data_IF_572722526505
#
_entry.id   IF_572722526505
#
_cell.length_a   1.000
_cell.length_b   1.000
_cell.length_c   1.000
_cell.angle_alpha   90.00
_cell.angle_beta   90.00
_cell.angle_gamma   90.00
#
_symmetry.space_group_name_H-M   'P 1'
#
loop_
_entity.id
_entity.type
_entity.pdbx_description
1 polymer ?
#
# COMPACT_ATOMS: atom_id res chain seq x y z
N UNK A 1 4.58 -23.09 -12.21
CA UNK A 1 5.04 -22.80 -10.72
C UNK A 1 3.62 -21.34 -10.32
N UNK A 2 2.83 -21.70 -9.63
CA UNK A 2 1.34 -21.02 -9.52
C UNK A 2 1.82 -19.68 -8.33
N UNK A 3 2.26 -18.34 -8.73
CA UNK A 3 2.54 -17.26 -8.12
C UNK A 3 1.85 -17.22 -6.96
N UNK A 4 1.72 -17.85 -5.58
CA UNK A 4 1.16 -17.50 -4.40
C UNK A 4 0.89 -15.86 -4.03
N UNK A 5 -0.79 -15.66 -4.34
CA UNK A 5 -1.22 -14.36 -4.54
C UNK A 5 -1.39 -14.49 -2.85
N UNK A 6 -0.83 -13.33 -2.41
CA UNK A 6 -1.83 -12.49 -1.36
C UNK A 6 -2.40 -11.90 -1.43
N UNK A 7 -3.52 -11.45 -0.27
CA UNK A 7 -5.06 -10.81 -0.31
C UNK A 7 -4.07 -9.66 1.10
N UNK A 8 -4.23 -8.56 1.18
CA UNK A 8 -4.20 -7.92 2.14
C UNK A 8 -5.10 -6.26 1.84
N UNK A 9 -5.12 -5.79 3.31
CA UNK A 9 -6.31 -4.33 3.24
C UNK A 9 -4.95 -3.32 3.34
N UNK A 10 -4.73 -2.45 2.83
CA UNK A 10 -3.42 -0.86 2.40
C UNK A 10 -4.43 0.05 3.49
N UNK A 11 -3.74 0.77 3.60
CA UNK A 11 -3.83 1.92 4.57
C UNK A 11 -3.28 2.91 4.56
N UNK A 12 -3.42 4.09 3.68
CA UNK A 12 -2.09 5.31 4.11
C UNK A 12 -3.25 6.16 4.97
N UNK A 13 -2.55 6.49 5.41
CA UNK A 13 -2.90 8.02 6.79
C UNK A 13 -1.99 9.58 5.83
N UNK A 14 -2.72 10.44 5.82
CA UNK A 14 -2.43 11.64 5.78
C UNK A 14 -2.40 12.55 6.74
N UNK A 15 -1.99 13.91 6.25
CA UNK A 15 -1.43 14.51 7.16
C UNK A 15 -2.36 15.46 8.00
N UNK A 16 -3.73 15.57 6.65
CA UNK A 16 -4.43 16.21 6.98
C UNK A 16 -5.58 15.06 7.68
N UNK A 17 -5.33 14.26 7.67
CA UNK A 17 -6.37 13.36 8.78
C UNK A 17 -6.92 12.41 7.71
N UNK A 18 -7.00 12.47 6.97
CA UNK A 18 -7.55 11.66 5.76
C UNK A 18 -7.05 10.30 5.84
N UNK A 19 -7.63 9.07 5.74
CA UNK A 19 -7.77 7.68 4.91
C UNK A 19 -8.03 7.07 3.67
N UNK A 20 -7.04 6.65 2.90
CA UNK A 20 -6.83 6.26 1.35
C UNK A 20 -6.91 4.47 1.75
N UNK A 21 -7.61 4.02 1.94
CA UNK A 21 -7.41 2.48 2.54
C UNK A 21 -8.22 1.42 1.37
N UNK A 22 -8.14 0.18 0.88
CA UNK A 22 -8.68 -0.65 0.59
C UNK A 22 -8.00 -2.30 0.35
N UNK A 23 -8.70 -3.20 -0.17
CA UNK A 23 -8.18 -4.36 -0.53
C UNK A 23 -7.35 -4.39 -1.72
N UNK A 24 -6.35 -4.82 -1.84
CA UNK A 24 -5.42 -5.33 -2.68
C UNK A 24 -4.97 -7.04 -2.94
N UNK A 25 -5.20 -7.80 -3.89
CA UNK A 25 -4.13 -8.75 -4.44
C UNK A 25 -3.07 -8.25 -5.19
N UNK A 26 -1.87 -9.08 -4.54
CA UNK A 26 -0.66 -8.78 -4.60
C UNK A 26 0.24 -10.18 -5.20
N UNK A 27 1.39 -10.31 -5.62
CA UNK A 27 2.47 -11.23 -5.78
C UNK A 27 2.89 -11.44 -4.77
N UNK A 28 3.81 -10.32 -4.18
CA UNK A 28 4.36 -9.90 -3.32
C UNK A 28 3.77 -10.43 -1.89
N UNK A 29 4.76 -11.04 -0.62
CA UNK A 29 4.13 -10.78 0.71
C UNK A 29 3.80 -9.23 1.20
N UNK A 30 3.31 -9.46 2.22
CA UNK A 30 2.56 -7.82 2.67
C UNK A 30 4.33 -7.35 3.00
N UNK A 31 5.48 -7.63 3.60
CA UNK A 31 6.16 -6.94 4.20
C UNK A 31 7.14 -6.45 3.01
N UNK A 32 7.27 -7.32 1.81
CA UNK A 32 7.88 -6.81 0.66
C UNK A 32 7.12 -5.65 0.12
N UNK A 33 6.02 -5.99 0.04
CA UNK A 33 5.63 -4.76 -0.12
C UNK A 33 5.48 -3.68 0.15
N UNK A 34 4.98 -3.51 1.76
CA UNK A 34 5.61 -2.16 3.22
C UNK A 34 7.44 -1.69 2.17
N UNK A 35 8.32 -2.40 2.02
CA UNK A 35 9.56 -2.06 1.75
C UNK A 35 9.30 -1.09 0.18
N UNK A 36 9.08 -1.53 -0.53
CA UNK A 36 8.30 -1.35 -1.81
C UNK A 36 7.72 0.03 -1.77
N UNK A 37 6.82 0.07 -0.82
CA UNK A 37 5.98 1.92 -0.67
C UNK A 37 7.14 2.62 -0.17
N UNK A 38 7.74 2.26 0.99
CA UNK A 38 8.78 3.02 1.99
C UNK A 38 9.49 3.48 0.93
N UNK A 39 10.51 2.71 0.05
CA UNK A 39 11.43 3.35 -1.15
C UNK A 39 10.81 4.21 -2.13
N UNK A 40 9.30 4.52 -2.07
CA UNK A 40 8.73 5.52 -2.95
C UNK A 40 8.48 6.51 -2.39
N UNK A 41 8.32 6.29 -0.65
CA UNK A 41 7.98 7.46 0.14
C UNK A 41 8.89 8.75 0.49
N UNK A 42 10.57 7.60 0.64
CA UNK A 42 11.60 8.01 0.42
C UNK A 42 12.46 9.34 -0.40
N UNK A 43 11.90 8.83 -1.37
CA UNK A 43 12.46 9.19 -3.14
C UNK A 43 11.16 10.71 -2.94
N UNK A 44 10.54 11.16 -2.35
CA UNK A 44 9.53 11.98 -2.35
C UNK A 44 8.97 12.01 -3.79
N UNK A 45 8.32 10.86 -4.13
CA UNK A 45 7.94 10.79 -5.69
C UNK A 45 6.09 10.97 -5.41
N UNK A 46 5.20 11.35 -6.05
CA UNK A 46 3.90 10.71 -6.17
C UNK A 46 3.74 9.11 -6.42
N UNK A 47 2.98 8.61 -5.35
CA UNK A 47 2.74 7.64 -5.63
C UNK A 47 1.31 6.42 -6.03
N UNK A 48 1.58 5.84 -7.19
CA UNK A 48 0.24 5.61 -7.87
C UNK A 48 -0.19 3.67 -7.22
N UNK A 49 -1.34 3.98 -6.53
CA UNK A 49 -1.79 2.82 -6.26
C UNK A 49 -2.64 2.12 -7.37
N UNK A 50 -2.18 1.75 -8.16
CA UNK A 50 -3.26 1.66 -9.30
C UNK A 50 -4.22 0.43 -8.80
N UNK A 51 -4.02 -0.27 -8.13
CA UNK A 51 -5.32 -1.01 -7.12
C UNK A 51 -6.54 -0.25 -6.24
N UNK A 52 -6.03 0.73 -6.50
CA UNK A 52 -6.95 1.40 -5.38
C UNK A 52 -7.42 2.43 -6.39
N UNK A 53 -7.08 2.74 -7.15
CA UNK A 53 -7.60 3.90 -7.85
C UNK A 53 -6.97 5.33 -7.70
N UNK A 54 -5.84 5.68 -7.30
CA UNK A 54 -5.42 6.79 -6.57
C UNK A 54 -4.19 7.05 -6.60
N UNK A 55 -3.76 8.55 -6.73
CA UNK A 55 -2.43 8.74 -6.53
C UNK A 55 -2.36 9.83 -5.12
N UNK A 56 -1.19 9.49 -4.51
CA UNK A 56 -0.73 9.84 -3.27
C UNK A 56 0.16 10.91 -3.20
N UNK A 57 0.24 12.04 -3.29
CA UNK A 57 1.68 12.30 -2.79
C UNK A 57 2.19 12.00 -1.24
N UNK A 58 3.99 11.25 -1.40
CA UNK A 58 4.45 10.81 -0.48
C UNK A 58 4.62 11.77 0.73
N UNK A 59 4.70 12.97 0.35
CA UNK A 59 5.13 14.12 1.52
C UNK A 59 4.01 13.93 2.56
N UNK A 60 2.47 13.72 2.25
CA UNK A 60 1.71 13.78 2.75
C UNK A 60 1.38 12.34 3.33
N UNK A 61 1.86 11.28 3.26
CA UNK A 61 1.69 10.27 4.45
C UNK A 61 2.73 10.30 5.09
N UNK A 62 1.91 9.81 6.82
CA UNK A 62 2.73 9.86 7.73
C UNK A 62 2.58 8.48 7.87
N UNK A 63 1.94 7.17 7.86
CA UNK A 63 1.79 6.19 8.32
C UNK A 63 1.75 5.10 7.38
N UNK A 64 1.91 4.45 7.70
CA UNK A 64 1.53 3.15 6.10
C UNK A 64 1.00 1.85 7.05
N UNK A 65 0.08 1.37 6.74
CA UNK A 65 -0.28 -0.13 7.60
C UNK A 65 -0.58 -1.12 6.87
N UNK A 66 -0.53 -2.33 6.69
CA UNK A 66 -0.64 -3.81 5.81
C UNK A 66 -1.13 -4.42 6.69
N UNK A 67 -2.25 -5.40 6.34
CA UNK A 67 -2.76 -6.41 7.09
C UNK A 67 -3.07 -7.32 6.27
N UNK A 68 -2.67 -8.51 6.50
CA UNK A 68 -3.06 -9.69 5.56
C UNK A 68 -4.46 -9.91 6.12
N UNK A 69 -5.16 -10.58 4.46
CA UNK A 69 -6.62 -10.49 5.01
C UNK A 69 -6.71 -12.42 4.31
N UNK A 70 -6.98 -12.92 4.99
CA UNK A 70 -8.19 -13.98 4.58
C UNK A 70 -9.05 -14.14 4.04
N UNK A 71 -8.74 -14.56 2.80
CA UNK A 71 -9.95 -14.83 1.88
C UNK A 71 -10.67 -15.98 2.25
N UNK A 72 -11.97 -15.79 2.81
CA UNK A 72 -12.75 -16.87 3.09
C UNK A 72 -13.60 -17.23 1.86
#
# INVERSE_FOLDING_TARGET
MSKQQYAYRVAFYLSNGKEVSGRITHHEDPETYLKAIEGLIEKEKPILIKKLGTIIQSKYITHVKIVEVIVC
#
